data_IF_125724028187
#
_entry.id   IF_125724028187
#
_cell.length_a   1.000
_cell.length_b   1.000
_cell.length_c   1.000
_cell.angle_alpha   90.00
_cell.angle_beta   90.00
_cell.angle_gamma   90.00
#
_symmetry.space_group_name_H-M   'P 1'
#
loop_
_entity.id
_entity.type
_entity.pdbx_description
1 polymer ?
#
# COMPACT_ATOMS: atom_id res chain seq x y z
N UNK A 1 7.51 -17.85 19.23
CA UNK A 1 6.49 -16.90 18.63
C UNK A 1 5.62 -16.15 19.12
N UNK A 2 5.93 -14.45 18.85
CA UNK A 2 5.41 -13.40 19.17
C UNK A 2 4.05 -13.56 19.07
N UNK A 3 3.36 -13.49 19.98
CA UNK A 3 1.65 -13.36 19.88
C UNK A 3 1.52 -12.04 18.72
N UNK A 4 0.56 -12.96 17.43
CA UNK A 4 0.45 -11.29 16.64
C UNK A 4 -0.78 -10.23 16.90
N UNK A 5 -1.04 -10.42 18.71
CA UNK A 5 -1.89 -9.08 19.03
C UNK A 5 -1.40 -8.41 19.72
N UNK A 6 -0.21 -8.17 20.23
CA UNK A 6 0.44 -7.17 20.72
C UNK A 6 0.59 -5.87 19.76
N UNK A 7 -0.65 -4.59 20.29
CA UNK A 7 -0.47 -3.50 19.81
C UNK A 7 0.41 -2.56 20.41
N UNK A 8 1.25 -2.11 19.84
CA UNK A 8 1.98 -1.05 20.46
C UNK A 8 1.03 0.26 21.41
N UNK A 9 2.01 0.33 22.55
CA UNK A 9 1.56 1.90 22.98
C UNK A 9 1.11 2.75 22.19
N UNK A 10 2.10 3.35 21.24
CA UNK A 10 1.71 4.26 20.00
C UNK A 10 0.14 3.46 19.18
N UNK A 11 -0.28 2.64 19.06
CA UNK A 11 -1.42 2.38 18.25
C UNK A 11 -3.09 2.34 19.14
N UNK A 12 -2.38 2.61 20.52
CA UNK A 12 -4.03 3.18 21.35
C UNK A 12 -4.53 4.18 20.90
N UNK A 13 -5.58 4.53 20.48
CA UNK A 13 -6.48 5.71 20.36
C UNK A 13 -7.13 5.75 21.06
N UNK A 14 -6.31 6.46 22.34
CA UNK A 14 -6.05 6.83 23.93
C UNK A 14 -6.52 8.01 23.86
N UNK A 15 -6.79 9.21 23.17
CA UNK A 15 -7.23 10.38 23.11
C UNK A 15 -8.92 10.60 22.58
N UNK A 16 -9.68 11.32 22.98
CA UNK A 16 -10.81 11.63 22.27
C UNK A 16 -11.22 12.73 21.66
N UNK A 17 -11.66 13.09 20.61
CA UNK A 17 -12.32 14.76 19.95
C UNK A 17 -13.61 14.69 19.91
N UNK A 18 -14.28 15.73 20.14
CA UNK A 18 -16.11 15.95 19.97
C UNK A 18 -16.08 16.77 18.82
N UNK A 19 -17.29 17.64 18.38
CA UNK A 19 -17.20 18.29 17.89
C UNK A 19 -18.91 18.11 17.14
N UNK A 20 -19.59 19.44 17.63
CA UNK A 20 -20.77 19.55 16.85
C UNK A 20 -20.42 20.12 15.16
N UNK A 21 -21.54 19.24 14.19
CA UNK A 21 -21.81 19.64 13.55
C UNK A 21 -23.17 19.87 13.07
N UNK A 22 -23.58 21.24 11.75
CA UNK A 22 -24.88 21.10 11.43
C UNK A 22 -25.20 19.68 10.67
N UNK A 23 -26.40 19.62 10.22
CA UNK A 23 -27.24 18.81 9.39
C UNK A 23 -25.70 18.32 7.85
N UNK A 24 -25.69 19.70 7.37
CA UNK A 24 -25.02 19.59 6.11
C UNK A 24 -23.74 19.34 6.34
N UNK A 25 -23.31 19.39 7.30
CA UNK A 25 -21.62 19.13 7.83
C UNK A 25 -21.26 17.25 7.59
N UNK A 26 -23.07 17.12 8.66
CA UNK A 26 -22.31 16.00 8.80
C UNK A 26 -22.85 14.56 7.96
N UNK A 27 -23.69 15.42 6.67
CA UNK A 27 -24.21 14.29 5.55
C UNK A 27 -22.92 14.52 4.28
N UNK A 28 -22.26 15.69 4.69
CA UNK A 28 -20.94 15.74 3.63
C UNK A 28 -19.55 14.67 4.00
N UNK A 29 -19.63 14.61 5.54
CA UNK A 29 -18.49 13.53 6.09
C UNK A 29 -19.20 12.15 5.75
N UNK A 30 -20.35 11.67 6.33
CA UNK A 30 -21.03 10.73 6.01
C UNK A 30 -20.84 9.83 4.55
N UNK A 31 -20.90 10.79 3.47
CA UNK A 31 -20.55 10.89 1.76
C UNK A 31 -19.26 10.64 1.59
N UNK A 32 -18.11 11.35 2.48
CA UNK A 32 -16.65 11.58 2.49
C UNK A 32 -16.11 10.04 2.91
N UNK A 33 -16.52 9.86 3.80
CA UNK A 33 -16.68 8.49 5.04
C UNK A 33 -16.84 7.13 3.54
N UNK A 34 -18.04 7.08 3.21
CA UNK A 34 -18.89 6.62 2.40
C UNK A 34 -17.74 6.16 0.90
N UNK A 35 -17.56 7.51 0.24
CA UNK A 35 -16.97 7.44 -1.20
C UNK A 35 -15.15 7.05 -1.08
N UNK A 36 -14.47 7.14 0.69
CA UNK A 36 -13.58 6.53 0.91
C UNK A 36 -13.34 4.99 1.42
N UNK A 37 -14.49 4.22 1.39
CA UNK A 37 -14.57 3.20 1.64
C UNK A 37 -14.22 2.93 3.64
N UNK A 38 -14.36 3.70 3.90
CA UNK A 38 -14.12 4.19 5.73
C UNK A 38 -15.52 4.43 6.60
N UNK A 39 -15.41 3.70 7.53
CA UNK A 39 -16.18 4.41 8.77
C UNK A 39 -15.81 5.81 9.19
N UNK A 40 -16.68 6.52 9.42
CA UNK A 40 -16.37 8.08 9.59
C UNK A 40 -15.59 8.50 10.63
N UNK A 41 -15.00 7.21 11.88
CA UNK A 41 -14.04 7.65 13.28
C UNK A 41 -12.36 6.91 11.99
N UNK A 42 -12.67 6.45 11.23
CA UNK A 42 -11.28 6.27 10.71
C UNK A 42 -11.00 7.04 9.23
N UNK A 43 -12.46 7.67 8.69
CA UNK A 43 -11.77 8.85 7.59
C UNK A 43 -11.56 10.24 8.37
N UNK A 44 -12.25 10.43 9.42
CA UNK A 44 -12.12 11.67 10.34
C UNK A 44 -10.26 11.80 11.03
N UNK A 45 -9.51 10.22 10.94
CA UNK A 45 -8.37 9.91 11.59
C UNK A 45 -7.26 10.25 10.22
N UNK A 46 -7.28 9.97 9.66
CA UNK A 46 -7.12 9.78 7.80
C UNK A 46 -7.06 11.34 7.45
N UNK A 47 -7.98 11.88 7.40
CA UNK A 47 -8.00 13.82 7.08
C UNK A 47 -7.06 14.15 7.91
N UNK A 48 -6.89 13.70 9.61
CA UNK A 48 -5.73 14.30 10.64
C UNK A 48 -4.69 13.84 9.99
N UNK A 49 -4.19 13.17 9.66
CA UNK A 49 -2.95 12.39 9.13
C UNK A 49 -2.24 12.58 8.18
N UNK A 50 -3.60 13.24 7.33
CA UNK A 50 -3.40 13.12 5.97
C UNK A 50 -3.35 14.79 5.60
N UNK A 51 -3.48 15.95 6.53
CA UNK A 51 -3.21 17.16 6.63
C UNK A 51 -5.03 17.56 5.73
N UNK A 52 -5.69 16.77 5.77
CA UNK A 52 -6.91 17.15 5.00
C UNK A 52 -7.23 16.29 3.92
N UNK A 53 -6.48 15.80 3.63
CA UNK A 53 -6.64 15.09 2.44
C UNK A 53 -6.40 12.98 2.91
N UNK A 54 -7.37 12.66 2.35
CA UNK A 54 -7.54 10.81 2.23
C UNK A 54 -7.66 10.27 1.09
N UNK A 55 -6.45 9.32 0.96
CA UNK A 55 -5.64 8.54 -0.02
C UNK A 55 -6.62 7.35 0.37
N UNK A 56 -7.65 6.90 -0.52
CA UNK A 56 -8.41 6.02 -0.54
C UNK A 56 -7.74 5.19 -1.66
N UNK A 57 -7.10 4.80 -2.72
CA UNK A 57 -6.17 4.33 -3.58
C UNK A 57 -5.03 3.49 -2.87
N UNK A 58 -4.46 4.20 -2.20
CA UNK A 58 -3.20 3.49 -1.22
C UNK A 58 -3.31 2.29 -0.90
N UNK A 59 -4.48 1.70 -0.29
CA UNK A 59 -4.42 0.00 -0.08
C UNK A 59 -4.65 -0.97 -0.96
N UNK A 60 -4.94 -0.32 -2.66
CA UNK A 60 -5.20 -0.92 -3.61
C UNK A 60 -4.26 -1.01 -4.64
N UNK A 61 -3.49 0.31 -4.64
CA UNK A 61 -2.02 0.62 -4.92
C UNK A 61 -1.31 -0.37 -4.50
N UNK A 62 -0.64 -0.18 -3.32
CA UNK A 62 0.16 -1.41 -2.48
C UNK A 62 -0.18 -2.69 -2.56
N UNK A 63 -1.64 -3.00 -2.83
CA UNK A 63 -2.16 -4.51 -2.91
C UNK A 63 -1.44 -4.95 -4.10
N UNK A 64 -1.66 -4.66 -5.17
CA UNK A 64 -1.63 -4.24 -6.66
C UNK A 64 -0.03 -4.70 -6.74
N UNK A 65 1.24 -3.46 -6.07
CA UNK A 65 2.65 -3.84 -6.02
C UNK A 65 3.03 -5.19 -5.44
N UNK A 66 2.35 -5.20 -4.24
CA UNK A 66 2.54 -6.47 -3.53
C UNK A 66 2.99 -7.88 -4.64
N UNK A 67 1.60 -8.08 -4.87
CA UNK A 67 1.09 -9.06 -5.95
C UNK A 67 2.15 -8.88 -7.12
N UNK A 68 2.80 -7.87 -7.37
CA UNK A 68 3.18 -8.10 -9.11
C UNK A 68 4.86 -8.46 -8.09
N UNK A 69 5.21 -7.56 -7.33
CA UNK A 69 6.58 -8.90 -6.83
C UNK A 69 6.83 -9.59 -6.49
N UNK A 70 5.01 -10.79 -5.49
CA UNK A 70 5.50 -12.01 -5.43
C UNK A 70 5.40 -12.76 -6.35
N UNK A 71 4.49 -11.92 -7.28
CA UNK A 71 4.51 -12.98 -9.11
C UNK A 71 6.39 -13.17 -9.23
N UNK A 72 7.16 -12.21 -9.34
CA UNK A 72 8.99 -12.26 -9.77
C UNK A 72 9.11 -13.27 -8.92
N UNK A 73 8.92 -12.96 -7.68
CA UNK A 73 9.83 -13.89 -6.72
C UNK A 73 9.34 -15.62 -7.08
N UNK A 74 8.41 -15.85 -7.50
CA UNK A 74 8.00 -17.42 -7.91
C UNK A 74 8.79 -17.82 -9.03
N UNK A 75 8.42 -16.52 -10.43
CA UNK A 75 9.34 -16.62 -11.55
C UNK A 75 10.78 -16.90 -11.22
N UNK A 76 11.28 -16.31 -10.61
CA UNK A 76 12.84 -16.70 -9.45
C UNK A 76 12.85 -17.70 -9.01
N UNK A 77 12.20 -18.38 -8.15
CA UNK A 77 11.96 -19.52 -7.57
C UNK A 77 11.94 -20.56 -8.48
N UNK A 78 11.45 -20.49 -9.57
CA UNK A 78 11.32 -21.59 -10.46
C UNK A 78 12.35 -22.37 -11.40
N UNK A 79 12.85 -20.58 -11.27
CA UNK A 79 14.26 -20.57 -12.30
C UNK A 79 15.39 -21.73 -11.27
N UNK A 80 15.79 -21.08 -10.26
CA UNK A 80 16.22 -21.82 -9.34
C UNK A 80 16.31 -23.42 -9.02
N UNK A 81 14.62 -23.76 -9.22
CA UNK A 81 14.47 -25.00 -9.25
C UNK A 81 14.96 -25.55 -10.28
N UNK A 82 14.85 -25.15 -12.02
CA UNK A 82 15.16 -25.67 -12.88
C UNK A 82 16.71 -25.92 -12.77
N UNK A 83 17.64 -24.86 -12.78
CA UNK A 83 18.64 -24.80 -12.76
C UNK A 83 19.22 -26.33 -11.81
N UNK A 84 18.74 -25.99 -10.35
CA UNK A 84 19.02 -26.95 -9.55
C UNK A 84 18.73 -28.47 -9.83
N UNK A 85 17.81 -28.64 -10.52
CA UNK A 85 17.32 -30.12 -10.68
C UNK A 85 18.07 -30.55 -12.23
N UNK A 86 18.67 -29.71 -13.39
CA UNK A 86 18.70 -30.03 -14.60
C UNK A 86 20.22 -29.66 -14.95
N UNK A 87 20.87 -28.53 -13.78
CA UNK A 87 22.59 -28.75 -13.93
C UNK A 87 22.46 -27.66 -14.86
N UNK A 88 21.90 -26.91 -15.88
CA UNK A 88 21.46 -25.27 -16.18
C UNK A 88 20.64 -24.73 -15.99
N UNK A 89 20.63 -23.15 -16.84
CA UNK A 89 19.65 -22.38 -16.74
C UNK A 89 19.35 -22.09 -18.48
N UNK A 90 18.08 -21.83 -18.57
CA UNK A 90 17.58 -21.14 -20.39
C UNK A 90 18.03 -19.76 -20.00
N UNK A 91 19.20 -19.17 -21.18
CA UNK A 91 19.30 -18.35 -21.31
C UNK A 91 17.84 -17.13 -21.17
N UNK A 92 16.91 -17.49 -21.88
CA UNK A 92 15.75 -16.85 -22.00
C UNK A 92 15.14 -16.67 -20.54
N UNK A 93 15.11 -17.51 -19.67
CA UNK A 93 14.70 -17.86 -17.92
C UNK A 93 15.31 -16.24 -17.34
N UNK A 94 16.92 -16.09 -17.52
CA UNK A 94 17.76 -15.16 -17.34
C UNK A 94 17.26 -14.01 -17.63
N UNK A 95 16.67 -13.63 -19.18
CA UNK A 95 16.70 -12.91 -19.30
C UNK A 95 15.46 -12.19 -18.98
N UNK A 96 14.06 -13.11 -18.97
CA UNK A 96 13.47 -12.88 -18.54
C UNK A 96 13.11 -12.04 -17.05
N UNK A 97 13.62 -12.97 -15.78
CA UNK A 97 13.86 -12.09 -14.43
C UNK A 97 14.26 -11.00 -14.56
N UNK A 98 15.71 -10.98 -15.32
CA UNK A 98 15.72 -9.50 -15.51
C UNK A 98 15.30 -8.45 -15.88
N UNK A 99 14.81 -8.48 -17.19
CA UNK A 99 13.52 -8.27 -17.13
C UNK A 99 12.23 -7.50 -16.44
N UNK A 100 11.69 -8.76 -15.34
CA UNK A 100 10.99 -8.27 -14.20
C UNK A 100 11.40 -7.35 -13.33
N UNK A 101 13.08 -7.34 -13.39
CA UNK A 101 13.64 -7.00 -12.05
C UNK A 101 13.70 -5.62 -12.40
N UNK A 102 13.32 -5.13 -13.73
CA UNK A 102 13.65 -3.71 -14.11
C UNK A 102 12.74 -3.32 -14.21
N UNK A 103 11.49 -3.63 -14.51
CA UNK A 103 9.88 -3.26 -14.48
C UNK A 103 9.76 -2.86 -13.22
N UNK A 104 10.13 -4.10 -11.89
CA UNK A 104 10.10 -3.63 -10.87
C UNK A 104 10.40 -2.18 -10.26
N UNK A 105 11.92 -2.37 -10.55
CA UNK A 105 12.22 -0.67 -10.32
C UNK A 105 11.87 0.62 -10.81
N UNK A 106 11.40 0.30 -11.95
CA UNK A 106 10.64 1.59 -12.82
C UNK A 106 9.28 1.69 -11.42
N UNK A 107 8.59 0.62 -11.70
CA UNK A 107 7.38 0.86 -10.57
C UNK A 107 7.50 1.40 -8.73
N UNK A 108 8.27 1.10 -8.45
CA UNK A 108 8.81 1.62 -7.45
C UNK A 108 9.47 3.27 -7.32
N UNK A 109 10.06 3.54 -8.40
CA UNK A 109 10.54 4.72 -8.98
C UNK A 109 8.76 5.45 -9.18
N UNK A 110 8.06 5.03 -9.95
CA UNK A 110 6.60 6.12 -10.32
C UNK A 110 6.28 6.15 -8.76
N UNK A 111 6.06 4.89 -7.97
CA UNK A 111 5.25 4.87 -6.67
C UNK A 111 6.21 6.32 -5.70
N UNK A 112 7.30 6.30 -5.18
CA UNK A 112 8.08 6.72 -4.69
C UNK A 112 7.89 8.48 -5.51
N UNK A 113 8.06 8.61 -6.81
CA UNK A 113 7.21 10.21 -7.33
C UNK A 113 5.43 10.59 -6.78
N UNK A 114 5.24 9.78 -7.06
CA UNK A 114 3.85 10.12 -6.62
C UNK A 114 3.86 10.51 -4.95
N UNK A 115 4.68 9.81 -4.35
CA UNK A 115 4.62 10.25 -2.98
C UNK A 115 5.64 11.22 -2.68
N UNK A 116 6.17 11.41 -3.25
CA UNK A 116 6.86 12.48 -3.39
C UNK A 116 6.52 13.93 -3.95
N UNK A 117 5.46 13.90 -4.84
CA UNK A 117 4.47 14.46 -5.29
C UNK A 117 3.49 15.29 -4.46
N UNK A 118 2.84 14.06 -3.56
CA UNK A 118 1.72 14.44 -2.20
C UNK A 118 2.53 15.36 -1.39
N UNK A 119 3.66 15.06 -1.14
CA UNK A 119 4.22 15.58 -0.09
C UNK A 119 5.13 17.12 -0.15
N UNK A 120 4.90 17.62 -1.65
CA UNK A 120 5.27 18.94 -1.64
C UNK A 120 4.00 19.78 -2.46
N UNK A 121 3.01 18.88 -2.50
CA UNK A 121 2.02 19.97 -2.56
C UNK A 121 1.05 20.61 -1.60
N UNK A 122 1.68 20.65 -0.78
CA UNK A 122 0.92 20.72 0.72
C UNK A 122 1.29 22.17 1.60
#
# INVERSE_FOLDING_TARGET
MADGNRKYKSDKKLYKVSFKLSEEDKRLLEEGAQKAGMNISEYLRNLVRGGGNVDASFTTDRGNFIRQITGIASNVNQIAKVVNTQGYGYTRDILAVKQDLEDVKRLMREVLTVWQSLRYSA
#
